data_IF_777262508205
#
_entry.id   IF_777262508205
#
_cell.length_a   1.000
_cell.length_b   1.000
_cell.length_c   1.000
_cell.angle_alpha   90.00
_cell.angle_beta   90.00
_cell.angle_gamma   90.00
#
_symmetry.space_group_name_H-M   'P 1'
#
loop_
_entity.id
_entity.type
_entity.pdbx_description
1 polymer ?
#
# COMPACT_ATOMS: atom_id res chain seq x y z
N UNK A 1 1.06 -18.77 3.68
CA UNK A 1 0.90 -17.55 4.27
C UNK A 1 2.07 -17.11 4.08
N UNK A 2 1.90 -15.81 3.89
CA UNK A 2 3.18 -15.05 4.30
C UNK A 2 3.36 -13.77 4.16
N UNK A 3 4.33 -13.17 5.31
CA UNK A 3 3.90 -11.68 5.62
C UNK A 3 4.29 -11.05 5.00
N UNK A 4 3.63 -9.85 4.28
CA UNK A 4 3.67 -8.84 3.82
C UNK A 4 3.43 -7.61 3.97
N UNK A 5 4.09 -6.69 3.39
CA UNK A 5 3.86 -5.38 3.87
C UNK A 5 2.59 -4.85 3.19
N UNK A 6 1.56 -4.42 3.69
CA UNK A 6 0.34 -3.86 3.43
C UNK A 6 0.30 -1.73 3.06
N UNK A 7 -0.95 -1.43 2.64
CA UNK A 7 -0.95 -0.24 3.12
C UNK A 7 -2.76 0.11 3.72
N UNK A 8 -3.01 0.07 4.67
CA UNK A 8 -4.40 0.19 5.55
C UNK A 8 -4.44 2.18 5.65
N UNK A 9 -6.00 2.30 5.19
CA UNK A 9 -6.52 3.47 5.32
C UNK A 9 -6.37 4.36 6.48
N UNK A 10 -6.76 5.17 7.09
CA UNK A 10 -7.16 5.94 7.83
C UNK A 10 -7.60 5.22 9.20
N UNK A 11 -8.42 4.66 8.55
CA UNK A 11 -10.02 3.49 9.31
C UNK A 11 -9.15 2.16 9.73
N UNK A 12 -8.26 1.94 8.84
CA UNK A 12 -7.62 0.55 9.50
C UNK A 12 -7.81 -0.39 8.07
N UNK A 13 -8.70 -0.29 7.33
CA UNK A 13 -8.81 -1.10 6.50
C UNK A 13 -7.89 -1.19 5.31
N UNK A 14 -7.73 -2.21 5.08
CA UNK A 14 -6.27 -2.73 3.83
C UNK A 14 -6.65 -2.18 2.47
N UNK A 15 -6.22 -1.33 1.73
CA UNK A 15 -6.08 -0.25 0.90
C UNK A 15 -4.77 -0.94 -0.36
N UNK A 16 -4.31 -1.58 -0.16
CA UNK A 16 -3.10 -2.29 -0.82
C UNK A 16 -2.78 -2.99 -0.37
N UNK A 17 -1.95 -4.36 -0.95
CA UNK A 17 -0.86 -5.55 -0.60
C UNK A 17 0.24 -5.49 -1.49
N UNK A 18 1.18 -5.17 -0.84
CA UNK A 18 2.64 -4.83 -1.46
C UNK A 18 2.65 -3.41 -0.69
N UNK A 19 4.02 -3.27 -1.16
CA UNK A 19 4.80 -1.73 -0.83
C UNK A 19 3.38 -0.44 -1.85
N UNK A 20 3.84 0.44 -1.48
CA UNK A 20 2.81 1.52 -2.00
C UNK A 20 3.80 2.29 -3.79
N UNK A 21 3.32 1.96 -4.62
CA UNK A 21 3.38 2.76 -5.80
C UNK A 21 3.78 4.07 -5.91
N UNK A 22 4.61 4.87 -5.27
CA UNK A 22 5.14 6.00 -5.32
C UNK A 22 5.16 6.38 -6.65
N UNK A 23 4.42 7.42 -7.12
CA UNK A 23 5.12 7.98 -8.55
C UNK A 23 5.86 9.65 -8.03
N UNK A 24 7.05 10.06 -8.63
CA UNK A 24 7.44 10.76 -7.96
C UNK A 24 8.07 11.80 -9.50
N UNK A 25 7.36 12.92 -9.50
CA UNK A 25 8.61 13.62 -10.45
C UNK A 25 9.49 14.34 -9.70
N UNK A 26 10.75 14.50 -10.23
CA UNK A 26 11.59 15.49 -9.44
C UNK A 26 12.25 16.59 -10.26
N UNK A 27 12.23 17.85 -9.84
CA UNK A 27 12.34 19.10 -10.53
C UNK A 27 13.61 20.02 -9.79
N UNK A 28 13.78 21.22 -10.40
CA UNK A 28 14.70 22.02 -9.81
C UNK A 28 13.63 23.05 -8.68
N UNK A 29 13.01 22.53 -8.68
CA UNK A 29 12.22 23.87 -7.78
C UNK A 29 11.43 22.43 -6.51
N UNK A 30 11.72 21.61 -6.81
CA UNK A 30 11.08 20.61 -5.73
C UNK A 30 10.84 18.99 -6.32
N UNK A 31 10.21 18.38 -5.53
CA UNK A 31 9.49 17.00 -5.81
C UNK A 31 8.58 17.16 -6.64
N UNK A 32 7.63 16.81 -7.14
CA UNK A 32 5.88 16.00 -7.30
C UNK A 32 5.38 15.12 -6.91
N UNK A 33 4.55 14.70 -6.28
CA UNK A 33 3.95 13.38 -6.33
C UNK A 33 2.81 13.01 -6.58
N UNK A 34 3.08 12.23 -7.66
CA UNK A 34 1.46 12.32 -8.59
C UNK A 34 0.58 10.96 -8.12
N UNK A 35 1.37 9.93 -7.19
CA UNK A 35 0.56 9.26 -6.17
C UNK A 35 0.51 9.12 -5.12
N UNK A 36 0.51 10.35 -4.15
CA UNK A 36 0.54 10.32 -2.76
C UNK A 36 -0.39 9.36 -2.12
N UNK A 37 0.36 9.04 -1.04
CA UNK A 37 -0.62 7.96 0.24
C UNK A 37 -2.07 8.61 0.17
N UNK A 38 -3.15 8.27 0.66
CA UNK A 38 -4.28 8.85 0.67
C UNK A 38 -4.01 9.38 2.32
N UNK A 39 -4.48 10.76 2.53
CA UNK A 39 -4.62 11.04 4.37
C UNK A 39 -4.47 9.74 4.66
N UNK A 40 -3.87 9.87 6.27
CA UNK A 40 -4.02 9.47 7.21
C UNK A 40 -3.80 7.37 7.02
N UNK A 41 -3.46 7.27 5.99
CA UNK A 41 -2.94 5.84 5.16
C UNK A 41 -1.44 5.31 5.98
N UNK A 42 -1.16 4.80 6.09
CA UNK A 42 -0.34 3.88 6.65
C UNK A 42 0.32 2.71 6.41
N UNK A 43 1.81 2.40 6.54
CA UNK A 43 2.23 1.07 6.52
C UNK A 43 1.95 -0.11 7.71
N UNK A 44 1.78 -1.04 7.33
CA UNK A 44 1.52 -2.12 8.15
C UNK A 44 1.88 -3.05 7.74
N UNK A 45 2.24 -4.45 8.61
CA UNK A 45 2.49 -5.88 7.99
C UNK A 45 1.19 -6.87 8.64
N UNK A 46 1.23 -7.71 7.34
CA UNK A 46 -0.16 -8.80 7.21
C UNK A 46 0.25 -9.71 7.07
N UNK A 47 -0.82 -11.02 7.47
CA UNK A 47 -0.27 -12.08 6.70
C UNK A 47 -1.14 -12.68 5.45
N UNK A 48 -0.60 -12.75 4.50
CA UNK A 48 -1.23 -12.93 3.00
C UNK A 48 -1.40 -13.96 2.55
N UNK A 49 -2.64 -14.09 2.46
CA UNK A 49 -3.23 -15.62 1.82
C UNK A 49 -4.04 -15.43 0.47
N UNK A 50 -2.86 -16.78 -0.43
CA UNK A 50 -3.75 -16.62 -1.52
C UNK A 50 -5.10 -17.51 -1.94
N UNK A 51 -6.02 -16.83 -2.89
CA UNK A 51 -7.50 -17.75 -2.28
C UNK A 51 -7.01 -18.13 -3.94
N UNK A 52 -8.19 -19.29 -3.86
CA UNK A 52 -8.01 -20.49 -4.68
C UNK A 52 -8.92 -19.28 -6.41
N UNK A 53 -9.17 -18.33 -6.13
CA UNK A 53 -8.94 -17.26 -7.06
C UNK A 53 -7.98 -16.49 -7.70
N UNK A 54 -6.69 -16.73 -7.09
CA UNK A 54 -5.78 -16.07 -7.38
C UNK A 54 -5.73 -14.95 -6.82
N UNK A 55 -6.63 -14.19 -6.22
CA UNK A 55 -6.60 -12.86 -5.36
C UNK A 55 -6.14 -13.28 -3.82
N UNK A 56 -5.74 -11.96 -3.23
CA UNK A 56 -4.93 -11.88 -2.30
C UNK A 56 -5.66 -11.37 -1.12
N UNK A 57 -6.23 -12.34 0.13
CA UNK A 57 -6.15 -11.13 0.88
C UNK A 57 -5.37 -11.24 2.65
N UNK A 58 -5.53 -10.41 2.89
CA UNK A 58 -4.36 -9.62 4.59
C UNK A 58 -5.63 -10.07 5.27
N UNK A 59 -4.85 -11.37 6.21
CA UNK A 59 -5.55 -11.53 7.29
C UNK A 59 -5.12 -10.62 8.81
#
# INVERSE_FOLDING_TARGET
MTIMTIIRNAEGAVINIGPWDYMIEGREDGDIVHNPLPDGAYEDQAEIVERADGGLEAA
#
